data_IF_437456721073
#
_entry.id   IF_437456721073
#
_cell.length_a   1.000
_cell.length_b   1.000
_cell.length_c   1.000
_cell.angle_alpha   90.00
_cell.angle_beta   90.00
_cell.angle_gamma   90.00
#
_symmetry.space_group_name_H-M   'P 1'
#
loop_
_entity.id
_entity.type
_entity.pdbx_description
1 polymer ?
#
# COMPACT_ATOMS: atom_id res chain seq x y z
N UNK A 1 -11.75 10.40 -21.69
CA UNK A 1 -10.25 10.20 -21.65
C UNK A 1 -9.99 8.58 -22.18
N UNK A 2 -11.13 7.92 -21.98
CA UNK A 2 -10.36 6.37 -22.30
C UNK A 2 -10.55 6.19 -24.13
N UNK A 3 -11.80 6.68 -24.14
CA UNK A 3 -12.11 6.66 -26.27
C UNK A 3 -11.39 7.60 -26.91
N UNK A 4 -10.64 8.62 -26.27
CA UNK A 4 -9.57 9.50 -27.01
C UNK A 4 -7.98 8.91 -27.31
N UNK A 5 -7.34 7.87 -26.00
CA UNK A 5 -6.46 7.15 -26.04
C UNK A 5 -6.65 6.46 -27.27
N UNK A 6 -7.84 5.36 -27.50
CA UNK A 6 -8.17 4.12 -28.49
C UNK A 6 -8.00 4.92 -29.96
N UNK A 7 -8.47 6.14 -29.70
CA UNK A 7 -8.76 6.82 -31.38
C UNK A 7 -6.59 6.73 -32.13
N UNK A 8 -6.24 7.47 -30.81
CA UNK A 8 -4.73 7.86 -31.00
C UNK A 8 -4.12 6.25 -31.46
N UNK A 9 -4.03 5.41 -30.56
CA UNK A 9 -3.11 3.99 -30.89
C UNK A 9 -3.95 3.33 -32.09
N UNK A 10 -5.23 3.45 -32.40
CA UNK A 10 -5.20 2.75 -33.50
C UNK A 10 -5.12 3.22 -34.84
N UNK A 11 -4.20 4.86 -34.43
CA UNK A 11 -3.53 5.06 -36.18
C UNK A 11 -2.16 5.44 -35.93
N UNK A 12 -1.54 4.88 -35.03
CA UNK A 12 0.00 4.57 -34.76
C UNK A 12 0.10 3.22 -35.48
N UNK A 13 -0.58 2.20 -34.89
CA UNK A 13 -0.26 0.99 -35.25
C UNK A 13 -1.02 0.30 -36.69
N UNK A 14 -2.00 0.88 -37.60
CA UNK A 14 -2.39 0.68 -38.90
C UNK A 14 -2.78 -0.92 -38.87
N UNK A 15 -3.97 -1.11 -37.42
CA UNK A 15 -4.54 -2.32 -37.00
C UNK A 15 -5.59 -2.21 -37.60
N UNK A 16 -6.01 -3.36 -38.99
CA UNK A 16 -7.53 -3.04 -39.27
C UNK A 16 -8.71 -4.10 -38.03
N UNK A 17 -9.61 -3.55 -37.93
CA UNK A 17 -10.56 -3.93 -37.53
C UNK A 17 -10.85 -5.59 -36.95
N UNK A 18 -10.19 -6.15 -36.50
CA UNK A 18 -10.39 -7.92 -36.13
C UNK A 18 -10.23 -8.47 -34.95
N UNK A 19 -10.68 -9.18 -33.79
CA UNK A 19 -10.60 -9.50 -32.84
C UNK A 19 -10.17 -8.97 -31.78
N UNK A 20 -11.53 -8.60 -31.02
CA UNK A 20 -11.75 -7.44 -29.86
C UNK A 20 -10.69 -8.43 -28.37
N UNK A 21 -10.78 -9.86 -28.92
CA UNK A 21 -9.35 -10.88 -27.56
C UNK A 21 -8.22 -10.24 -27.52
N UNK A 22 -7.81 -10.10 -29.41
CA UNK A 22 -6.37 -9.66 -29.70
C UNK A 22 -6.43 -8.15 -28.99
N UNK A 23 -7.45 -6.90 -29.21
CA UNK A 23 -6.74 -6.03 -28.71
C UNK A 23 -6.75 -6.07 -26.86
N UNK A 24 -8.05 -6.84 -26.08
CA UNK A 24 -7.75 -7.05 -24.70
C UNK A 24 -6.11 -7.31 -24.72
N UNK A 25 -5.57 -8.75 -25.42
CA UNK A 25 -4.38 -9.48 -24.64
C UNK A 25 -3.42 -7.96 -24.86
N UNK A 26 -3.19 -7.49 -25.97
CA UNK A 26 -2.10 -6.29 -26.38
C UNK A 26 -1.93 -5.24 -25.61
N UNK A 27 -3.40 -4.79 -24.88
CA UNK A 27 -3.31 -3.79 -23.89
C UNK A 27 -3.14 -4.13 -22.65
N UNK A 28 -3.15 -5.73 -22.40
CA UNK A 28 -2.58 -5.81 -21.15
C UNK A 28 -1.42 -5.68 -20.93
N UNK A 29 -0.32 -5.75 -21.67
CA UNK A 29 0.91 -6.12 -22.03
C UNK A 29 2.17 -4.56 -22.18
N UNK A 30 1.20 -3.12 -22.38
CA UNK A 30 2.27 -2.32 -22.58
C UNK A 30 2.34 -2.03 -20.71
N UNK A 31 3.70 -1.70 -20.69
CA UNK A 31 4.39 -1.74 -19.49
C UNK A 31 4.36 0.02 -20.59
N UNK A 32 3.75 0.95 -19.31
CA UNK A 32 4.45 2.09 -19.75
C UNK A 32 5.16 2.79 -19.28
N UNK A 33 6.53 3.19 -19.70
CA UNK A 33 7.60 3.74 -19.01
C UNK A 33 7.03 5.06 -17.88
N UNK A 34 7.73 5.38 -16.97
CA UNK A 34 6.84 6.72 -16.24
C UNK A 34 6.94 7.86 -16.81
N UNK A 35 7.88 7.80 -17.78
CA UNK A 35 7.89 9.57 -18.70
C UNK A 35 6.89 9.51 -19.94
N UNK A 36 6.08 7.66 -20.30
CA UNK A 36 4.99 8.09 -20.53
C UNK A 36 3.54 8.02 -19.84
N UNK A 37 3.85 7.79 -18.66
CA UNK A 37 2.87 8.01 -17.77
C UNK A 37 2.72 9.77 -17.43
N UNK A 38 3.65 10.87 -17.03
CA UNK A 38 3.43 11.79 -16.81
C UNK A 38 3.90 13.15 -17.97
N UNK A 39 3.80 12.27 -19.31
CA UNK A 39 3.55 12.72 -20.55
C UNK A 39 4.52 13.56 -20.64
N UNK A 40 6.21 13.49 -20.23
CA UNK A 40 7.17 14.39 -20.05
C UNK A 40 8.08 13.68 -21.17
N UNK A 41 9.50 14.92 -21.02
CA UNK A 41 11.13 14.02 -22.37
C UNK A 41 11.95 13.50 -21.59
N UNK A 42 12.60 12.84 -22.12
CA UNK A 42 13.65 12.05 -21.19
C UNK A 42 13.51 12.62 -20.37
N UNK A 43 14.09 12.12 -18.86
CA UNK A 43 14.50 12.72 -17.10
C UNK A 43 15.78 12.14 -16.75
N UNK A 44 16.74 12.78 -15.97
CA UNK A 44 17.71 12.05 -15.66
C UNK A 44 17.61 11.53 -14.54
N UNK A 45 18.80 9.72 -14.88
CA UNK A 45 18.41 8.59 -14.38
C UNK A 45 18.24 8.84 -12.60
N UNK A 46 18.28 9.94 -12.05
CA UNK A 46 17.93 9.62 -10.64
C UNK A 46 16.74 10.23 -10.60
N UNK A 47 16.14 11.37 -11.44
CA UNK A 47 15.05 11.73 -11.48
C UNK A 47 13.87 11.16 -11.46
N UNK A 48 14.73 10.01 -12.79
CA UNK A 48 13.51 9.04 -13.11
C UNK A 48 13.02 8.37 -12.08
N UNK A 49 14.59 7.51 -11.43
CA UNK A 49 14.57 6.50 -10.55
C UNK A 49 13.11 7.40 -9.35
N UNK A 50 13.57 8.25 -8.75
CA UNK A 50 12.66 8.87 -7.93
C UNK A 50 11.34 9.19 -8.06
N UNK A 51 10.70 9.25 -9.32
CA UNK A 51 9.61 9.57 -9.69
C UNK A 51 8.84 8.28 -9.43
N UNK A 52 9.62 7.48 -10.35
CA UNK A 52 8.73 5.75 -10.55
C UNK A 52 8.84 4.58 -9.38
N UNK A 53 9.80 5.15 -8.44
CA UNK A 53 9.29 4.53 -7.06
C UNK A 53 8.25 5.03 -6.17
N UNK A 54 8.13 6.70 -6.32
CA UNK A 54 6.80 7.14 -5.76
C UNK A 54 5.46 6.94 -6.18
N UNK A 55 5.36 6.66 -7.69
CA UNK A 55 4.61 6.55 -8.71
C UNK A 55 4.14 4.88 -8.44
N UNK A 56 5.14 4.59 -8.20
CA UNK A 56 5.04 2.74 -7.87
C UNK A 56 4.73 2.39 -6.39
N UNK A 57 4.93 3.19 -5.48
CA UNK A 57 4.45 3.25 -4.12
C UNK A 57 3.00 3.80 -4.00
N UNK A 58 2.09 4.65 -4.82
CA UNK A 58 0.74 5.15 -5.17
C UNK A 58 0.40 4.30 -5.45
N UNK A 59 0.44 3.64 -6.83
CA UNK A 59 0.03 2.67 -7.15
C UNK A 59 -0.41 1.52 -6.17
N UNK A 60 0.70 0.77 -5.83
CA UNK A 60 0.70 0.12 -4.41
C UNK A 60 -0.20 -0.10 -3.48
N UNK A 61 -0.34 1.19 -3.26
CA UNK A 61 -0.93 1.96 -2.01
C UNK A 61 -2.41 1.69 -2.45
N UNK A 62 -2.57 2.58 -3.44
CA UNK A 62 -4.30 2.27 -3.78
C UNK A 62 -4.60 1.12 -3.93
N UNK A 63 -4.07 0.10 -4.60
CA UNK A 63 -4.39 -1.20 -4.74
C UNK A 63 -4.76 -2.18 -3.42
N UNK A 64 -3.61 -1.52 -2.60
CA UNK A 64 -4.50 -2.22 -1.08
C UNK A 64 -4.98 -1.45 -0.30
N UNK A 65 -5.55 -0.01 -0.63
CA UNK A 65 -6.27 0.62 0.13
C UNK A 65 -7.60 0.15 -0.45
N UNK A 66 -8.51 -0.10 -1.95
CA UNK A 66 -9.37 -0.22 -1.95
C UNK A 66 -9.70 -1.66 -1.61
N UNK A 67 -9.11 -2.71 -1.73
CA UNK A 67 -9.00 -4.16 -1.12
C UNK A 67 -9.76 -4.12 0.15
N UNK A 68 -8.73 -3.28 1.01
CA UNK A 68 -9.30 -2.91 2.78
C UNK A 68 -10.37 -2.05 2.92
N UNK A 69 -11.06 -1.22 1.92
CA UNK A 69 -12.29 -0.46 1.92
C UNK A 69 -13.86 -1.14 2.11
N UNK A 70 -13.69 -2.08 2.38
CA UNK A 70 -14.96 -2.57 2.25
C UNK A 70 -15.55 -2.99 4.49
N UNK A 71 -13.99 -3.17 4.78
CA UNK A 71 -13.92 -3.34 6.05
C UNK A 71 -13.87 -1.80 6.92
N UNK A 72 -13.73 -0.54 6.32
CA UNK A 72 -14.36 0.96 7.13
C UNK A 72 -12.90 0.83 7.90
N UNK A 73 -11.59 0.21 7.16
CA UNK A 73 -10.26 0.61 7.86
C UNK A 73 -9.26 1.24 6.79
N UNK A 74 -8.52 2.35 7.21
CA UNK A 74 -7.84 3.24 6.23
C UNK A 74 -6.56 2.21 6.32
N UNK A 75 -5.71 2.35 5.41
CA UNK A 75 -4.73 1.39 5.14
C UNK A 75 -3.66 1.66 6.66
N UNK A 76 -3.23 3.00 6.83
CA UNK A 76 -2.90 3.29 7.99
C UNK A 76 -3.40 2.47 9.67
N UNK A 77 -4.36 2.74 10.03
CA UNK A 77 -5.51 2.07 11.01
C UNK A 77 -5.05 1.00 10.88
N UNK A 78 -5.17 -0.34 9.60
CA UNK A 78 -4.59 -1.13 9.53
C UNK A 78 -3.12 -1.53 9.86
N UNK A 79 -2.30 -0.55 9.59
CA UNK A 79 -0.93 -0.69 9.92
C UNK A 79 -0.83 -0.55 11.46
N UNK A 80 -1.16 0.45 12.21
CA UNK A 80 -1.59 0.27 13.61
C UNK A 80 -1.92 -0.77 14.20
N UNK A 81 -3.18 -1.78 14.02
CA UNK A 81 -3.34 -3.05 14.41
C UNK A 81 -2.74 -3.80 14.36
N UNK A 82 -1.67 -4.09 12.89
CA UNK A 82 -0.61 -5.06 12.60
C UNK A 82 0.65 -4.79 13.51
N UNK A 83 1.07 -3.60 13.98
CA UNK A 83 2.02 -3.15 15.05
C UNK A 83 1.24 -3.93 16.07
N UNK A 84 0.48 -3.59 16.48
CA UNK A 84 -0.08 -3.89 17.97
C UNK A 84 0.18 -5.43 18.34
N UNK A 85 -0.53 -6.46 17.12
CA UNK A 85 -0.27 -7.44 17.06
C UNK A 85 0.74 -8.02 16.81
N UNK A 86 2.34 -7.49 16.58
CA UNK A 86 3.31 -7.83 16.29
C UNK A 86 4.03 -7.36 18.10
N UNK A 87 3.24 -6.84 19.15
CA UNK A 87 3.49 -6.82 20.07
C UNK A 87 3.27 -8.03 20.89
N UNK A 88 2.68 -9.02 20.67
CA UNK A 88 2.07 -10.43 21.22
C UNK A 88 1.39 -10.08 22.73
N UNK A 89 0.30 -9.11 22.47
CA UNK A 89 -0.60 -8.72 23.99
C UNK A 89 0.36 -7.91 24.44
N UNK A 90 1.72 -7.30 24.47
CA UNK A 90 2.38 -6.63 25.44
C UNK A 90 1.61 -4.95 24.79
N UNK A 91 1.53 -4.34 26.00
CA UNK A 91 0.95 -2.55 25.57
C UNK A 91 2.10 -1.97 24.74
N UNK A 92 1.75 -1.19 23.52
CA UNK A 92 2.56 -0.25 23.29
C UNK A 92 2.14 1.26 23.50
N UNK A 93 2.87 2.14 23.55
CA UNK A 93 2.46 3.69 23.38
C UNK A 93 2.72 4.16 22.08
N UNK A 94 2.32 5.45 22.10
CA UNK A 94 1.96 6.35 20.93
C UNK A 94 3.11 6.28 20.26
N UNK A 95 4.01 6.19 20.84
CA UNK A 95 5.85 6.62 20.14
C UNK A 95 6.31 6.13 19.59
N UNK A 96 5.92 4.28 20.43
CA UNK A 96 6.32 3.03 19.91
C UNK A 96 5.55 2.81 18.48
N UNK A 97 4.32 3.07 18.29
CA UNK A 97 2.97 3.24 17.50
C UNK A 97 3.93 3.83 16.02
N UNK A 98 3.89 5.08 16.49
CA UNK A 98 4.25 6.17 15.33
C UNK A 98 5.69 5.54 15.00
N UNK A 99 6.63 5.22 15.50
CA UNK A 99 7.63 4.66 15.45
C UNK A 99 8.05 3.29 13.60
N UNK A 100 7.23 3.14 14.28
CA UNK A 100 6.96 1.49 13.27
C UNK A 100 5.70 1.94 12.08
N UNK A 101 5.05 2.83 12.17
CA UNK A 101 4.59 3.26 11.24
C UNK A 101 5.05 3.53 9.87
N UNK A 102 4.93 2.32 8.88
CA UNK A 102 4.96 2.74 7.46
C UNK A 102 5.31 4.14 6.83
N UNK A 103 3.76 4.65 6.90
CA UNK A 103 3.95 6.21 6.50
C UNK A 103 3.92 6.84 7.75
N UNK A 104 4.88 7.76 8.08
CA UNK A 104 5.13 8.24 9.40
C UNK A 104 4.29 10.07 9.01
N UNK A 105 2.74 9.69 9.71
CA UNK A 105 2.30 10.89 9.97
C UNK A 105 2.01 11.59 11.33
N UNK A 106 2.14 13.21 11.49
CA UNK A 106 1.37 13.21 12.44
C UNK A 106 0.45 13.33 13.33
N UNK A 107 -0.63 12.05 12.29
CA UNK A 107 -1.85 11.82 13.20
C UNK A 107 -1.79 10.77 14.09
N UNK A 108 -0.70 10.06 14.34
CA UNK A 108 -1.31 8.71 14.76
C UNK A 108 -2.23 8.20 15.86
N UNK A 109 -2.34 9.81 17.09
CA UNK A 109 -3.31 9.59 17.89
C UNK A 109 -4.23 9.49 17.58
N UNK A 110 -5.54 10.50 16.37
CA UNK A 110 -6.21 10.56 15.82
C UNK A 110 -6.38 9.19 15.27
N UNK A 111 -5.79 8.03 14.73
CA UNK A 111 -5.83 6.88 13.59
C UNK A 111 -6.52 6.14 15.16
N UNK A 112 -5.37 6.16 16.31
CA UNK A 112 -5.88 5.19 17.45
C UNK A 112 -6.99 5.63 18.26
N UNK A 113 -7.35 6.72 18.09
CA UNK A 113 -8.76 7.23 18.78
C UNK A 113 -9.99 6.39 17.68
N UNK A 114 -9.55 6.50 16.85
CA UNK A 114 -10.41 5.99 15.66
C UNK A 114 -11.26 4.72 15.70
N UNK A 115 -9.71 4.02 16.14
CA UNK A 115 -9.74 2.68 16.49
C UNK A 115 -10.02 2.16 17.72
N UNK A 116 -10.02 3.16 18.59
CA UNK A 116 -11.07 2.60 20.14
C UNK A 116 -12.25 3.28 19.97
N UNK A 117 -12.43 4.05 19.37
CA UNK A 117 -14.22 4.43 18.95
C UNK A 117 -14.94 2.91 18.46
N UNK A 118 -13.71 2.31 17.26
CA UNK A 118 -14.29 0.74 16.56
C UNK A 118 -14.26 -0.48 17.67
N UNK A 119 -14.12 -0.10 18.85
CA UNK A 119 -13.21 -1.22 19.62
C UNK A 119 -12.73 -2.12 19.32
N UNK A 120 -11.14 -1.81 18.44
CA UNK A 120 -10.30 -2.48 17.95
C UNK A 120 -8.92 -2.84 18.83
N UNK A 121 -8.85 -1.32 19.43
CA UNK A 121 -7.83 -1.06 20.03
C UNK A 121 -8.31 -0.80 21.76
N UNK A 122 -7.94 -0.88 22.89
CA UNK A 122 -7.71 -0.41 24.19
C UNK A 122 -7.01 0.10 24.73
N UNK A 123 -7.36 1.77 25.69
CA UNK A 123 -6.48 2.53 26.26
C UNK A 123 -6.04 2.29 27.64
N UNK A 124 -5.50 1.65 27.85
CA UNK A 124 -5.00 1.59 29.99
C UNK A 124 -4.12 2.67 30.11
N UNK A 125 -4.46 3.30 31.35
CA UNK A 125 -3.87 4.02 32.08
C UNK A 125 -2.26 3.01 32.92
N UNK A 126 -0.99 2.89 32.70
CA UNK A 126 -0.51 2.36 33.42
C UNK A 126 -0.17 2.52 34.60
N UNK A 127 -0.63 1.12 35.64
CA UNK A 127 -0.81 1.26 37.00
C UNK A 127 0.53 2.15 37.94
N UNK A 128 1.51 1.99 37.69
CA UNK A 128 3.12 2.65 38.10
C UNK A 128 3.03 3.90 37.43
N UNK A 129 2.65 4.04 36.40
CA UNK A 129 3.03 5.41 35.67
C UNK A 129 1.66 6.45 35.11
N UNK A 130 0.91 7.07 35.83
CA UNK A 130 -0.50 7.26 34.91
C UNK A 130 -0.29 8.29 34.10
N UNK A 131 0.99 8.52 33.79
CA UNK A 131 1.48 9.57 32.44
C UNK A 131 1.86 8.75 31.81
N UNK A 132 2.02 7.70 31.97
CA UNK A 132 1.46 6.67 30.34
C UNK A 132 0.64 6.10 30.14
N UNK A 133 0.19 5.91 28.30
CA UNK A 133 -0.86 5.90 28.02
C UNK A 133 -0.28 4.60 27.12
N UNK A 134 -1.20 3.23 27.95
CA UNK A 134 -0.88 1.95 26.85
C UNK A 134 -1.85 2.01 26.12
N UNK A 135 -1.52 1.46 24.93
CA UNK A 135 -2.54 0.90 24.05
C UNK A 135 -2.42 -0.54 23.32
N UNK A 136 -3.11 -1.43 23.73
CA UNK A 136 -3.30 -2.53 23.39
C UNK A 136 -4.32 -3.49 22.17
N UNK A 137 -3.72 -4.09 21.62
CA UNK A 137 -5.42 -4.91 20.49
C UNK A 137 -6.37 -5.72 21.76
N UNK A 138 -7.46 -5.22 20.72
CA UNK A 138 -8.86 -6.15 21.77
C UNK A 138 -8.67 -7.27 20.75
N UNK A 139 -9.51 -8.61 21.29
CA UNK A 139 -9.98 -9.50 20.71
C UNK A 139 -10.67 -9.22 19.41
N UNK A 140 -11.38 -8.47 19.49
CA UNK A 140 -12.29 -7.47 18.22
C UNK A 140 -11.50 -7.31 17.14
N UNK A 141 -10.50 -6.44 17.45
CA UNK A 141 -9.09 -6.11 16.50
C UNK A 141 -8.47 -7.26 16.24
N UNK A 142 -8.06 -8.24 16.99
CA UNK A 142 -7.25 -9.33 16.72
C UNK A 142 -8.72 -10.22 14.95
N UNK A 143 -9.71 -9.84 15.53
CA UNK A 143 -10.32 -10.89 14.60
C UNK A 143 -10.73 -9.96 13.28
N UNK A 144 -10.48 -9.09 13.49
CA UNK A 144 -10.80 -8.23 11.98
C UNK A 144 -9.68 -8.25 11.05
N UNK A 145 -8.74 -8.38 11.66
CA UNK A 145 -7.00 -8.28 11.34
C UNK A 145 -7.06 -9.73 10.58
N UNK A 146 -7.83 -10.53 10.87
CA UNK A 146 -7.68 -12.15 10.99
C UNK A 146 -8.57 -12.21 9.55
N UNK A 147 -9.63 -11.33 9.45
CA UNK A 147 -10.73 -11.63 8.06
C UNK A 147 -9.97 -10.38 6.83
N UNK A 148 -8.77 -9.82 7.43
CA UNK A 148 -8.58 -8.52 6.06
C UNK A 148 -6.88 -9.21 6.13
N UNK A 149 -6.13 -9.80 6.45
CA UNK A 149 -4.94 -10.39 6.16
C UNK A 149 -5.22 -11.55 4.72
N UNK A 150 -6.05 -11.93 4.49
CA UNK A 150 -6.06 -12.64 3.23
C UNK A 150 -6.76 -12.14 2.09
N UNK A 151 -7.03 -10.91 2.27
CA UNK A 151 -7.90 -10.09 0.75
C UNK A 151 -6.38 -9.30 1.09
N UNK A 152 -5.67 -8.79 1.76
CA UNK A 152 -4.45 -7.79 1.55
C UNK A 152 -3.04 -8.83 0.89
N UNK A 153 -3.16 -10.29 1.40
CA UNK A 153 -2.45 -10.83 0.92
C UNK A 153 -2.31 -10.64 -0.53
N UNK A 154 -3.75 -11.22 -1.29
CA UNK A 154 -4.23 -11.17 -2.41
C UNK A 154 -3.89 -10.03 -3.39
N UNK A 155 -4.24 -8.68 -2.45
CA UNK A 155 -3.77 -7.42 -3.40
C UNK A 155 -2.16 -7.28 -3.38
N UNK A 156 -1.69 -7.49 -2.58
CA UNK A 156 -0.01 -7.71 -2.54
C UNK A 156 0.44 -8.87 -3.53
N UNK A 157 -0.11 -10.07 -3.51
CA UNK A 157 0.24 -10.81 -4.59
C UNK A 157 -0.01 -10.05 -6.20
N UNK A 158 -1.33 -9.29 -6.22
CA UNK A 158 -1.24 -8.51 -7.64
C UNK A 158 -0.05 -7.40 -8.01
N UNK A 159 0.03 -7.16 -6.91
CA UNK A 159 1.08 -5.70 -6.83
C UNK A 159 2.53 -6.27 -7.56
N UNK A 160 2.81 -7.12 -6.99
CA UNK A 160 3.88 -8.12 -7.59
C UNK A 160 4.09 -9.12 -8.21
N UNK A 161 2.96 -9.26 -8.93
CA UNK A 161 2.88 -10.67 -9.90
C UNK A 161 3.41 -10.72 -11.28
N UNK A 162 3.99 -9.26 -11.72
CA UNK A 162 4.89 -9.62 -12.65
C UNK A 162 6.53 -10.25 -12.32
N UNK A 163 6.88 -10.50 -11.24
CA UNK A 163 8.19 -10.17 -10.54
C UNK A 163 7.95 -11.67 -10.05
N UNK A 164 9.39 -12.40 -10.59
CA UNK A 164 9.42 -13.53 -10.19
C UNK A 164 10.27 -13.52 -8.72
N UNK A 165 10.92 -14.77 -8.12
CA UNK A 165 11.09 -14.28 -7.11
C UNK A 165 12.52 -14.05 -6.36
N UNK A 166 13.96 -14.03 -7.64
CA UNK A 166 14.86 -13.37 -8.23
C UNK A 166 14.75 -11.89 -7.74
N UNK A 167 13.91 -11.62 -8.86
CA UNK A 167 13.78 -10.01 -9.22
C UNK A 167 12.96 -9.53 -8.28
N UNK A 168 11.76 -10.00 -6.94
CA UNK A 168 11.30 -9.32 -6.03
C UNK A 168 12.59 -9.59 -4.52
N UNK A 169 13.45 -10.13 -4.80
CA UNK A 169 14.31 -10.55 -4.05
C UNK A 169 15.67 -8.96 -4.02
N UNK A 170 16.08 -9.00 -5.48
CA UNK A 170 16.80 -8.03 -6.02
C UNK A 170 16.12 -6.45 -5.63
N UNK A 171 15.09 -6.38 -5.81
CA UNK A 171 14.15 -5.30 -5.55
C UNK A 171 14.42 -4.75 -4.07
N UNK A 172 14.00 -5.95 -3.54
CA UNK A 172 13.98 -5.26 -1.70
C UNK A 172 15.22 -5.02 -1.35
N UNK A 173 16.36 -5.83 -1.86
CA UNK A 173 18.18 -5.29 -1.41
C UNK A 173 18.34 -3.79 -2.77
N UNK A 174 18.19 -3.67 -3.20
CA UNK A 174 17.97 -2.09 -3.86
C UNK A 174 17.36 -1.32 -2.96
N UNK A 175 15.94 -1.11 -2.64
CA UNK A 175 14.97 -0.44 -2.40
C UNK A 175 15.85 0.00 -0.50
N UNK A 176 16.68 -1.35 0.18
CA UNK A 176 17.13 -1.24 1.52
C UNK A 176 18.52 -0.57 1.57
N UNK A 177 19.28 -0.80 0.20
CA UNK A 177 20.76 0.02 0.07
C UNK A 177 20.07 1.52 -0.12
N UNK A 178 18.99 2.13 -0.84
CA UNK A 178 18.75 3.00 -1.42
C UNK A 178 17.90 4.40 0.00
N UNK A 179 17.71 3.81 1.15
CA UNK A 179 17.29 3.82 2.44
C UNK A 179 18.50 4.41 3.63
N UNK A 180 20.11 3.75 3.03
CA UNK A 180 20.92 3.37 4.39
C UNK A 180 21.51 5.12 3.93
#
# INVERSE_FOLDING_TARGET
MVSSMLQIFKKLLNIPNRNKEYITFVYTTIVMTIEEIIQTKTLPLSRKLTINLLYSANWANDIITEAIKPFDISLQQFNVLRILRGQCNHPANLSTINSRMVAKTSNTTRLVDKLITKGYVERTICPSNRRKVEITITQKGMTILETIDPVVNNAEKKVTHQLNDNELETLNKLLNKLRQ
#
